data_IF_975649822222
#
_entry.id   IF_975649822222
#
_cell.length_a   1.000
_cell.length_b   1.000
_cell.length_c   1.000
_cell.angle_alpha   90.00
_cell.angle_beta   90.00
_cell.angle_gamma   90.00
#
_symmetry.space_group_name_H-M   'P 1'
#
loop_
_entity.id
_entity.type
_entity.pdbx_description
1 polymer ?
#
# COMPACT_ATOMS: atom_id res chain seq x y z
N UNK A 1 11.18 -17.58 -17.18
CA UNK A 1 10.04 -16.73 -18.04
C UNK A 1 10.61 -15.40 -18.22
N UNK A 2 10.55 -14.83 -19.61
CA UNK A 2 10.77 -13.82 -19.61
C UNK A 2 9.43 -12.72 -20.34
N UNK A 3 9.00 -11.87 -19.04
CA UNK A 3 7.43 -11.06 -19.47
C UNK A 3 7.77 -10.50 -20.68
N UNK A 4 6.87 -10.50 -21.94
CA UNK A 4 7.39 -8.97 -23.09
C UNK A 4 7.09 -7.71 -22.47
N UNK A 5 7.08 -7.02 -23.67
CA UNK A 5 7.47 -5.63 -23.37
C UNK A 5 6.45 -5.29 -23.37
N UNK A 6 6.40 -4.45 -21.97
CA UNK A 6 5.39 -3.61 -21.49
C UNK A 6 5.42 -3.28 -20.06
N UNK A 7 5.88 -2.04 -19.74
CA UNK A 7 6.36 -1.98 -18.57
C UNK A 7 5.23 -1.73 -17.49
N UNK A 8 5.05 -2.79 -16.72
CA UNK A 8 4.61 -2.67 -15.27
C UNK A 8 5.14 -4.03 -14.45
N UNK A 9 5.70 -3.51 -13.78
CA UNK A 9 6.39 -3.71 -12.71
C UNK A 9 6.39 -3.43 -11.25
N UNK A 10 6.83 -4.22 -10.12
CA UNK A 10 6.98 -3.54 -8.58
C UNK A 10 7.85 -2.32 -8.55
N UNK A 11 7.58 -1.40 -7.91
CA UNK A 11 8.57 -0.05 -8.16
C UNK A 11 8.31 0.49 -6.95
N UNK A 12 9.02 1.14 -6.06
CA UNK A 12 8.90 1.58 -5.24
C UNK A 12 8.97 1.24 -3.88
N UNK A 13 9.59 0.46 -3.65
CA UNK A 13 9.58 -0.44 -2.04
C UNK A 13 9.91 0.14 -1.08
N UNK A 14 9.64 0.02 0.13
CA UNK A 14 9.84 0.87 1.07
C UNK A 14 9.71 -0.39 2.18
N UNK A 15 10.51 -0.30 3.62
CA UNK A 15 10.62 -0.94 4.84
C UNK A 15 10.74 -0.90 5.78
N UNK A 16 10.61 -1.42 6.77
CA UNK A 16 10.53 -0.78 8.16
C UNK A 16 11.07 -2.24 9.09
N UNK A 17 11.47 -1.89 10.03
CA UNK A 17 11.54 -3.43 10.91
C UNK A 17 10.94 -3.08 12.38
N UNK A 18 10.66 -4.06 13.09
CA UNK A 18 9.50 -4.13 14.43
C UNK A 18 10.82 -4.13 15.56
N UNK A 19 10.17 -4.03 16.45
CA UNK A 19 11.41 -3.91 17.65
C UNK A 19 11.38 -5.68 17.99
N UNK A 20 10.50 -7.02 17.28
CA UNK A 20 10.42 -8.39 17.37
C UNK A 20 11.13 -8.67 16.48
N UNK A 21 12.04 -8.11 15.68
CA UNK A 21 12.84 -8.36 14.33
C UNK A 21 12.22 -9.40 13.24
N UNK A 22 11.04 -8.61 13.18
CA UNK A 22 10.10 -8.66 11.88
C UNK A 22 10.52 -7.76 11.38
N UNK A 23 10.43 -8.30 9.60
CA UNK A 23 10.60 -6.89 8.67
C UNK A 23 9.10 -6.96 7.29
N UNK A 24 8.62 -5.15 7.45
CA UNK A 24 7.60 -4.94 6.97
C UNK A 24 7.97 -4.83 5.68
N UNK A 25 7.31 -5.14 4.21
CA UNK A 25 8.04 -4.25 3.37
C UNK A 25 6.32 -4.12 2.68
N UNK A 26 6.61 -2.70 1.86
CA UNK A 26 5.31 -2.01 0.77
C UNK A 26 6.23 -2.39 -0.29
N UNK A 27 5.60 -2.29 -1.28
CA UNK A 27 5.54 -1.97 -2.88
C UNK A 27 4.36 -1.36 -3.60
N UNK A 28 4.55 -0.41 -4.86
CA UNK A 28 4.01 0.02 -5.55
C UNK A 28 3.92 -1.47 -6.37
N UNK A 29 2.83 -1.91 -7.08
CA UNK A 29 2.43 -2.98 -8.30
C UNK A 29 1.47 -2.25 -9.73
N UNK A 30 1.57 -2.47 -10.68
CA UNK A 30 0.80 -2.23 -12.00
C UNK A 30 0.23 -4.05 -12.82
N UNK A 31 1.29 -4.66 -12.07
CA UNK A 31 0.51 -6.28 -12.31
C UNK A 31 -1.21 -6.74 -11.65
N UNK A 32 -1.72 -6.99 -12.67
CA UNK A 32 -3.06 -7.49 -12.30
C UNK A 32 -2.82 -8.98 -11.22
N UNK A 33 -2.62 -8.47 -9.80
CA UNK A 33 -2.12 -9.93 -8.67
C UNK A 33 -3.55 -10.84 -8.24
N UNK A 34 -4.05 -9.85 -8.24
CA UNK A 34 -5.62 -9.81 -7.80
C UNK A 34 -7.20 -9.77 -8.84
N UNK A 35 -6.74 -9.37 -9.84
CA UNK A 35 -8.28 -9.08 -10.75
C UNK A 35 -8.38 -7.94 -10.91
N UNK A 36 -7.73 -7.05 -10.16
CA UNK A 36 -8.14 -5.62 -9.60
C UNK A 36 -7.87 -4.42 -11.16
N UNK A 37 -7.48 -4.66 -11.84
CA UNK A 37 -7.60 -3.89 -12.66
C UNK A 37 -5.88 -3.66 -13.62
N UNK A 38 -5.80 -2.75 -14.27
CA UNK A 38 -4.35 -2.44 -14.93
C UNK A 38 -3.81 -1.54 -14.29
N UNK A 39 -4.12 -0.61 -13.40
CA UNK A 39 -3.96 0.64 -12.39
C UNK A 39 -2.80 0.07 -11.36
N UNK A 40 -1.60 0.63 -10.62
CA UNK A 40 -1.07 0.48 -9.66
C UNK A 40 -2.14 0.39 -7.94
N UNK A 41 -1.48 -0.72 -7.52
CA UNK A 41 -2.29 -0.83 -6.17
C UNK A 41 -0.53 -0.68 -4.84
N UNK A 42 -0.86 -0.75 -3.98
CA UNK A 42 -0.12 -0.54 -2.78
C UNK A 42 -0.04 -2.12 -2.09
N UNK A 43 1.18 -2.92 -1.98
CA UNK A 43 1.36 -4.41 -1.13
C UNK A 43 1.75 -3.95 -0.62
N UNK A 44 1.67 -5.17 0.44
CA UNK A 44 2.29 -5.09 1.87
C UNK A 44 2.51 -6.98 1.87
N UNK A 45 3.99 -7.26 2.53
CA UNK A 45 4.19 -8.41 3.04
C UNK A 45 5.34 -8.52 4.04
N UNK A 46 5.08 -9.26 4.83
CA UNK A 46 5.85 -9.76 5.81
C UNK A 46 7.17 -10.46 6.11
N UNK A 47 8.12 -10.89 6.62
CA UNK A 47 8.74 -11.46 6.79
C UNK A 47 8.92 -11.69 8.39
N UNK A 48 8.46 -12.71 9.00
CA UNK A 48 8.86 -13.21 10.18
C UNK A 48 9.85 -13.51 11.06
N UNK A 49 10.84 -12.88 11.34
CA UNK A 49 11.86 -12.87 11.87
C UNK A 49 12.32 -14.03 12.73
N UNK A 50 11.38 -14.49 13.79
CA UNK A 50 11.25 -15.73 14.28
C UNK A 50 11.07 -17.14 13.50
N UNK A 51 10.39 -17.21 12.42
CA UNK A 51 10.20 -18.32 11.85
C UNK A 51 11.19 -18.08 10.30
N UNK A 52 11.61 -17.58 10.09
CA UNK A 52 12.48 -17.16 8.55
C UNK A 52 12.13 -17.32 7.84
N UNK A 53 10.72 -17.05 7.68
CA UNK A 53 9.63 -17.11 6.19
C UNK A 53 8.67 -16.11 6.21
N UNK A 54 8.59 -15.72 5.06
CA UNK A 54 7.24 -14.91 4.12
C UNK A 54 6.33 -14.88 4.61
N UNK A 55 5.12 -14.23 4.92
CA UNK A 55 3.88 -14.41 4.81
C UNK A 55 3.18 -14.28 3.67
N UNK A 56 1.39 -14.37 3.72
CA UNK A 56 1.04 -13.66 2.15
C UNK A 56 1.52 -12.02 1.55
N UNK A 57 0.98 -12.54 0.01
CA UNK A 57 1.09 -10.84 0.01
C UNK A 57 -0.28 -10.17 0.49
N UNK A 58 -0.43 -8.57 1.11
CA UNK A 58 -1.67 -8.58 1.45
C UNK A 58 -1.77 -7.48 0.53
N UNK A 59 -2.89 -6.85 -0.02
CA UNK A 59 -3.56 -5.63 -0.72
C UNK A 59 -4.03 -4.37 0.51
N UNK A 60 -3.09 -3.38 0.43
CA UNK A 60 -3.19 -1.97 1.27
C UNK A 60 -4.04 -0.98 0.67
N UNK A 61 -4.32 -0.87 -0.81
CA UNK A 61 -5.01 -0.20 -1.55
C UNK A 61 -6.44 -0.10 -1.42
N UNK A 62 -7.27 -1.07 -0.82
CA UNK A 62 -8.12 -1.89 -1.16
C UNK A 62 -9.62 -1.57 -1.95
N UNK A 63 -9.40 -0.01 -2.07
CA UNK A 63 -10.50 1.03 -2.48
C UNK A 63 -10.05 1.72 -3.03
N UNK A 64 -8.83 1.93 -3.74
CA UNK A 64 -8.32 2.43 -4.47
C UNK A 64 -9.26 2.27 -5.80
N UNK A 65 -9.22 3.10 -6.64
CA UNK A 65 -9.94 2.36 -8.21
C UNK A 65 -9.20 3.01 -9.28
N UNK A 66 -7.99 3.38 -8.45
CA UNK A 66 -7.60 4.40 -9.87
C UNK A 66 -5.72 4.19 -9.35
N UNK A 67 -5.07 5.19 -9.88
CA UNK A 67 -3.67 4.50 -9.91
C UNK A 67 -3.21 5.07 -8.40
N UNK A 68 -2.38 4.72 -8.10
CA UNK A 68 -1.30 5.42 -6.70
C UNK A 68 -0.41 5.66 -7.06
N UNK A 69 0.26 6.58 -6.12
CA UNK A 69 1.65 6.88 -6.09
C UNK A 69 2.45 6.36 -5.38
N UNK A 70 3.37 7.50 -4.71
CA UNK A 70 4.19 6.71 -3.78
C UNK A 70 4.11 6.56 -2.82
N UNK A 71 4.76 5.54 -1.58
CA UNK A 71 4.31 5.33 -0.49
C UNK A 71 5.10 4.93 0.33
N UNK A 72 5.42 5.38 1.70
CA UNK A 72 5.93 4.82 3.00
C UNK A 72 5.36 4.23 4.22
N UNK A 73 6.00 3.69 4.56
CA UNK A 73 5.70 2.68 5.97
C UNK A 73 6.84 3.68 7.43
N UNK A 74 5.78 3.24 8.22
CA UNK A 74 6.44 3.06 9.73
C UNK A 74 5.96 1.85 10.80
N UNK A 75 6.37 1.46 11.75
CA UNK A 75 6.49 0.72 12.82
C UNK A 75 6.42 0.88 14.04
N UNK A 76 5.28 0.70 14.81
CA UNK A 76 5.21 1.63 16.34
C UNK A 76 4.13 0.72 17.21
N UNK A 77 4.59 -0.03 18.06
CA UNK A 77 3.76 -0.40 19.01
C UNK A 77 2.81 -1.84 18.44
N UNK A 78 3.89 -2.72 17.69
CA UNK A 78 3.30 -3.82 17.06
C UNK A 78 1.92 -3.51 15.98
N UNK A 79 1.81 -2.46 15.72
CA UNK A 79 1.04 -1.85 14.19
C UNK A 79 2.22 -1.56 12.90
N UNK A 80 1.74 -1.37 11.66
CA UNK A 80 2.39 -0.75 10.74
C UNK A 80 1.38 0.28 10.13
N UNK A 81 1.86 0.98 10.07
CA UNK A 81 1.21 2.58 9.45
C UNK A 81 1.87 2.97 8.16
N UNK A 82 0.71 2.82 7.02
CA UNK A 82 1.23 3.28 5.57
C UNK A 82 0.45 4.56 4.90
N UNK A 83 1.25 5.29 4.44
CA UNK A 83 0.75 6.58 3.68
C UNK A 83 1.02 6.25 2.13
N UNK A 84 0.26 6.52 1.70
CA UNK A 84 0.40 6.28 -0.22
C UNK A 84 -0.72 7.60 -0.57
N UNK A 85 0.14 7.96 -2.01
CA UNK A 85 -0.62 8.97 -3.18
C UNK A 85 -1.86 8.01 -3.68
N UNK A 86 -3.29 8.83 -4.07
CA UNK A 86 -3.87 8.02 -4.91
C UNK A 86 -4.83 9.15 -5.44
N UNK A 87 -5.50 8.75 -6.59
CA UNK A 87 -5.82 9.35 -7.68
C UNK A 87 -7.73 9.02 -7.56
N UNK A 88 -8.03 7.95 -6.97
CA UNK A 88 -9.36 8.02 -6.68
C UNK A 88 -10.39 8.80 -6.24
N UNK A 89 -11.19 9.36 -7.10
CA UNK A 89 -12.36 10.53 -6.76
C UNK A 89 -12.85 9.93 -5.32
N UNK A 90 -12.66 9.64 -4.26
CA UNK A 90 -13.40 9.42 -2.90
C UNK A 90 -14.40 10.41 -2.82
N UNK A 91 -13.87 11.75 -2.96
CA UNK A 91 -14.97 13.14 -2.45
C UNK A 91 -16.02 13.49 -3.29
N UNK A 92 -15.66 12.91 -4.81
CA UNK A 92 -16.51 13.69 -5.86
C UNK A 92 -16.42 14.75 -6.28
N UNK A 93 -14.48 15.59 -5.89
CA UNK A 93 -14.62 16.73 -6.65
C UNK A 93 -13.56 16.31 -8.13
N UNK A 94 -13.52 15.30 -8.28
CA UNK A 94 -13.03 14.68 -9.64
C UNK A 94 -11.35 14.10 -9.12
N UNK A 95 -10.84 13.94 -10.44
CA UNK A 95 -9.36 13.19 -9.44
C UNK A 95 -8.44 14.14 -9.31
N UNK A 96 -8.14 14.31 -8.24
CA UNK A 96 -6.91 15.14 -7.57
C UNK A 96 -6.21 13.96 -6.81
N UNK A 97 -4.75 14.70 -6.81
CA UNK A 97 -3.97 13.33 -5.95
C UNK A 97 -4.23 13.66 -4.13
N UNK A 98 -4.61 12.71 -3.49
CA UNK A 98 -4.84 12.86 -2.45
C UNK A 98 -4.09 11.93 -0.90
N UNK A 99 -3.51 12.39 -0.31
CA UNK A 99 -2.55 11.46 0.72
C UNK A 99 -3.67 10.51 1.42
N UNK A 100 -3.54 8.88 0.87
CA UNK A 100 -4.49 8.28 2.19
C UNK A 100 -3.00 7.42 3.18
N UNK A 101 -4.41 7.00 4.07
CA UNK A 101 -3.53 6.43 5.17
C UNK A 101 -4.38 5.40 5.73
N UNK A 102 -3.52 4.15 6.28
CA UNK A 102 -4.19 2.77 6.83
C UNK A 102 -2.81 2.04 7.93
N UNK A 103 -3.73 1.70 8.51
CA UNK A 103 -3.30 0.76 9.83
C UNK A 103 -3.80 -0.25 10.08
N UNK A 104 -2.21 -1.47 9.88
CA UNK A 104 -2.06 -2.92 10.32
C UNK A 104 -2.35 -2.92 11.62
N UNK A 105 -2.83 -3.71 11.95
CA UNK A 105 -3.24 -3.89 13.26
C UNK A 105 -2.42 -5.51 14.27
N UNK A 106 -2.08 -5.65 15.01
CA UNK A 106 -1.23 -7.26 15.37
C UNK A 106 -1.93 -8.06 15.13
N UNK A 107 -3.12 -7.76 15.27
CA UNK A 107 -3.73 -9.59 14.96
C UNK A 107 -3.97 -9.61 13.02
N UNK A 108 -3.20 -9.00 12.72
CA UNK A 108 -3.34 -9.13 10.69
C UNK A 108 -4.34 -8.02 9.87
N UNK A 109 -5.21 -7.42 10.52
CA UNK A 109 -6.18 -6.37 10.26
C UNK A 109 -5.43 -4.99 9.56
N UNK A 110 -6.10 -4.80 8.45
CA UNK A 110 -5.65 -3.27 8.25
C UNK A 110 -7.13 -2.90 8.19
N UNK A 111 -7.11 -1.03 8.71
CA UNK A 111 -7.94 -0.49 8.59
C UNK A 111 -8.41 -0.34 7.06
N UNK A 112 -9.81 0.67 6.79
CA UNK A 112 -10.29 1.20 5.88
C UNK A 112 -9.02 3.02 5.66
N UNK A 113 -9.14 3.04 4.36
CA UNK A 113 -7.83 3.82 3.92
C UNK A 113 -8.75 5.20 4.50
N UNK A 114 -8.35 6.28 4.79
CA UNK A 114 -8.17 7.51 5.89
C UNK A 114 -8.06 8.80 4.45
N UNK A 115 -8.37 9.68 3.75
CA UNK A 115 -7.75 10.59 2.87
C UNK A 115 -7.91 11.93 4.02
N UNK A 116 -6.13 12.03 3.82
CA UNK A 116 -5.52 13.00 5.16
C UNK A 116 -5.91 14.47 4.92
N UNK A 117 -5.69 14.45 2.95
CA UNK A 117 -5.16 15.72 2.43
C UNK A 117 -6.18 16.75 2.02
N UNK A 118 -7.79 16.71 2.67
CA UNK A 118 -8.68 17.03 2.15
C UNK A 118 -8.72 18.53 2.11
N UNK A 119 -7.98 19.47 1.93
CA UNK A 119 -7.56 21.09 1.97
C UNK A 119 -7.64 21.44 0.75
N UNK A 120 -6.86 20.48 -0.18
CA UNK A 120 -7.29 20.39 -1.86
C UNK A 120 -8.35 21.09 -2.30
N UNK A 121 -9.48 19.99 -1.46
CA UNK A 121 -10.84 19.92 -1.89
C UNK A 121 -11.84 21.01 -1.13
N UNK A 122 -11.43 22.29 -0.62
CA UNK A 122 -12.06 22.53 -0.25
C UNK A 122 -12.50 24.08 -0.72
N UNK A 123 -12.63 23.68 -2.21
CA UNK A 123 -12.99 25.09 -3.43
C UNK A 123 -13.96 25.03 -3.88
#
# INVERSE_FOLDING_TARGET
MLSPSGTFGSTDPRIAADELGNVHIIWKDKINILGLGSDSDIFYRLWNGTTKTWGAIELVSFNSTAEVYDCDLITKEGKVYVAWQDITNYLGNGPDEDILFAVRYVNGTWTEAETISTISDET
#
